data_IF_274689098382
#
_entry.id   IF_274689098382
#
_cell.length_a   1.000
_cell.length_b   1.000
_cell.length_c   1.000
_cell.angle_alpha   90.00
_cell.angle_beta   90.00
_cell.angle_gamma   90.00
#
_symmetry.space_group_name_H-M   'P 1'
#
loop_
_entity.id
_entity.type
_entity.pdbx_description
1 polymer ?
#
# COMPACT_ATOMS: atom_id res chain seq x y z
N UNK A 1 26.55 50.70 19.72
CA UNK A 1 25.75 50.98 17.81
C UNK A 1 25.23 49.34 18.10
N UNK A 2 23.73 49.00 18.43
CA UNK A 2 23.37 47.56 18.54
C UNK A 2 22.33 47.66 17.03
N UNK A 3 23.01 46.98 15.86
CA UNK A 3 22.30 46.70 14.22
C UNK A 3 21.36 46.11 14.59
N UNK A 4 19.93 45.78 14.38
CA UNK A 4 18.83 45.02 14.78
C UNK A 4 18.94 44.17 13.68
N UNK A 5 19.26 43.54 13.58
CA UNK A 5 18.87 42.38 12.53
C UNK A 5 17.60 41.50 12.31
N UNK A 6 16.75 41.97 11.97
CA UNK A 6 15.52 41.58 11.62
C UNK A 6 15.30 40.67 10.34
N UNK A 7 15.39 39.05 10.98
CA UNK A 7 15.37 38.02 9.95
C UNK A 7 13.77 38.13 9.65
N UNK A 8 13.75 38.41 8.27
CA UNK A 8 12.27 38.30 7.47
C UNK A 8 11.45 36.93 8.08
N UNK A 9 10.37 36.88 8.94
CA UNK A 9 9.87 35.80 9.08
C UNK A 9 8.62 34.61 7.98
N UNK A 10 9.45 35.05 7.00
CA UNK A 10 8.74 34.72 5.76
C UNK A 10 9.27 33.30 5.24
N UNK A 11 9.64 32.09 5.86
CA UNK A 11 10.41 31.01 5.19
C UNK A 11 9.32 29.99 5.99
N UNK A 12 9.07 30.25 6.91
CA UNK A 12 7.95 29.23 7.43
C UNK A 12 6.68 28.74 7.22
N UNK A 13 5.65 29.25 6.21
CA UNK A 13 4.76 29.70 5.67
C UNK A 13 4.13 28.19 4.39
N UNK A 14 5.27 27.49 3.72
CA UNK A 14 5.57 27.07 2.69
C UNK A 14 5.24 25.50 2.99
N UNK A 15 5.72 24.95 4.27
CA UNK A 15 5.91 23.61 4.55
C UNK A 15 4.95 23.05 4.74
N UNK A 16 3.22 23.34 5.53
CA UNK A 16 2.07 22.66 5.36
C UNK A 16 1.18 22.93 4.00
N UNK A 17 2.08 23.45 2.79
CA UNK A 17 0.87 23.21 1.46
C UNK A 17 1.19 21.44 0.64
N UNK A 18 2.22 21.41 1.41
CA UNK A 18 2.30 20.01 0.55
C UNK A 18 2.11 18.52 0.92
N UNK A 19 1.82 18.83 2.55
CA UNK A 19 1.20 17.65 2.88
C UNK A 19 -0.52 17.52 2.95
N UNK A 20 -0.62 16.99 1.35
CA UNK A 20 -2.60 16.42 1.61
C UNK A 20 -2.74 15.48 2.48
N UNK A 21 -3.34 16.39 3.51
CA UNK A 21 -3.58 14.86 4.85
C UNK A 21 -5.04 14.57 4.13
N UNK A 22 -5.01 13.10 3.23
CA UNK A 22 -5.63 12.50 2.98
C UNK A 22 -6.78 11.88 3.67
N UNK A 23 -8.10 12.21 3.98
CA UNK A 23 -8.81 11.64 4.92
C UNK A 23 -9.97 10.10 4.38
N UNK A 24 -8.64 9.44 4.27
CA UNK A 24 -8.87 7.62 4.28
C UNK A 24 -9.34 7.00 5.67
N UNK A 25 -10.72 6.82 5.08
CA UNK A 25 -10.92 6.05 6.60
C UNK A 25 -10.87 4.63 6.14
N UNK A 26 -10.52 3.87 7.66
CA UNK A 26 -10.20 2.37 7.92
C UNK A 26 -9.01 1.88 7.04
N UNK A 27 -8.08 2.64 7.24
CA UNK A 27 -6.46 1.82 6.30
C UNK A 27 -5.98 1.21 7.86
N UNK A 28 -5.92 0.31 7.85
CA UNK A 28 -5.51 -0.50 9.56
C UNK A 28 -3.61 -1.39 9.05
N UNK A 29 -3.15 -1.25 7.73
CA UNK A 29 -1.99 -1.84 7.65
C UNK A 29 -1.06 -0.82 6.78
N UNK A 30 -2.05 0.01 5.90
CA UNK A 30 -1.33 1.05 4.93
C UNK A 30 -1.10 1.96 5.76
N UNK A 31 -0.03 3.06 5.41
CA UNK A 31 0.23 4.29 6.26
C UNK A 31 -0.79 4.96 6.11
N UNK A 32 -1.97 5.76 7.62
CA UNK A 32 -2.78 6.76 6.62
C UNK A 32 -2.38 8.02 6.64
N UNK A 33 -1.65 8.07 6.75
CA UNK A 33 -0.77 9.38 5.66
C UNK A 33 -0.56 9.74 4.56
N UNK A 34 -0.44 8.56 3.69
CA UNK A 34 -0.28 7.76 2.41
C UNK A 34 -1.63 9.00 1.07
N UNK A 35 0.03 9.32 0.09
CA UNK A 35 -0.64 10.91 -0.37
C UNK A 35 -2.18 9.81 -1.37
N UNK A 36 -3.31 10.34 -1.69
CA UNK A 36 -4.40 9.83 -2.63
C UNK A 36 -3.42 9.68 -3.49
N UNK A 37 -2.61 9.60 -4.46
CA UNK A 37 -2.44 9.63 -6.13
C UNK A 37 -1.45 7.76 -5.68
N UNK A 38 -0.91 8.02 -4.47
CA UNK A 38 -0.07 6.39 -4.48
C UNK A 38 -0.61 5.40 -3.91
N UNK A 39 -1.75 6.16 -2.96
CA UNK A 39 -3.06 4.93 -2.22
C UNK A 39 -3.49 4.23 -3.55
N UNK A 40 -4.26 5.06 -4.98
CA UNK A 40 -4.86 4.68 -6.03
C UNK A 40 -4.29 3.80 -6.44
N UNK A 41 -2.53 4.18 -7.32
CA UNK A 41 -1.51 3.77 -7.49
C UNK A 41 -1.31 2.19 -7.09
N UNK A 42 -1.37 1.87 -5.72
CA UNK A 42 -0.96 0.70 -5.13
C UNK A 42 -2.50 -0.19 -5.16
N UNK A 43 -3.65 0.22 -5.30
CA UNK A 43 -4.31 0.02 -5.25
C UNK A 43 -5.10 -0.76 -6.51
N UNK A 44 -4.72 -0.01 -7.69
CA UNK A 44 -4.64 -0.31 -9.35
C UNK A 44 -3.29 -1.90 -9.24
N UNK A 45 -2.38 -1.26 -8.58
CA UNK A 45 -1.28 -2.49 -8.81
C UNK A 45 -2.10 -3.99 -8.11
N UNK A 46 -2.82 -4.18 -7.03
CA UNK A 46 -2.96 -4.94 -6.29
C UNK A 46 -4.36 -5.63 -7.48
N UNK A 47 -5.17 -4.92 -7.74
CA UNK A 47 -6.08 -5.57 -8.97
C UNK A 47 -5.75 -6.09 -10.21
N UNK A 48 -4.32 -5.34 -10.56
CA UNK A 48 -3.87 -6.23 -11.45
C UNK A 48 -2.95 -7.17 -11.20
N UNK A 49 -2.44 -7.05 -10.21
CA UNK A 49 -1.59 -8.95 -9.59
C UNK A 49 -2.56 -9.87 -9.70
N UNK A 50 -4.11 -9.48 -9.29
CA UNK A 50 -4.67 -10.53 -8.83
C UNK A 50 -5.97 -10.92 -10.30
N UNK A 51 -5.64 -10.03 -11.45
CA UNK A 51 -6.57 -9.75 -12.46
C UNK A 51 -8.00 -9.70 -11.78
N UNK A 52 -8.23 -9.11 -11.19
CA UNK A 52 -9.56 -8.41 -10.70
C UNK A 52 -9.79 -7.02 -10.81
N UNK A 53 -11.19 -6.83 -10.90
CA UNK A 53 -12.03 -5.79 -11.11
C UNK A 53 -11.78 -4.91 -9.70
N UNK A 54 -11.80 -3.54 -8.82
CA UNK A 54 -12.19 -2.70 -7.52
C UNK A 54 -12.93 -3.42 -7.00
N UNK A 55 -13.94 -3.49 -7.74
CA UNK A 55 -15.16 -4.75 -6.64
C UNK A 55 -15.08 -5.77 -5.90
N UNK A 56 -14.14 -6.50 -6.77
CA UNK A 56 -13.56 -7.74 -5.92
C UNK A 56 -13.85 -7.58 -4.57
N UNK A 57 -12.79 -6.69 -3.75
CA UNK A 57 -12.21 -6.38 -2.75
C UNK A 57 -13.26 -5.31 -2.24
N UNK A 58 -14.00 -4.42 -3.31
CA UNK A 58 -14.21 -2.93 -2.37
C UNK A 58 -16.33 -3.11 -2.85
N UNK A 59 -16.65 -2.28 -1.86
CA UNK A 59 -18.18 -1.87 -2.09
C UNK A 59 -17.89 -0.70 -2.79
N UNK A 60 -19.01 -0.94 -3.75
CA UNK A 60 -19.04 0.52 -4.52
C UNK A 60 -19.20 1.62 -3.79
N UNK A 61 -18.47 2.83 -4.12
CA UNK A 61 -18.87 3.70 -3.47
C UNK A 61 -18.39 3.92 -1.97
N UNK A 62 -18.21 2.50 -1.21
CA UNK A 62 -18.15 2.96 0.44
C UNK A 62 -16.60 2.10 0.27
N UNK A 63 -15.87 2.47 -0.22
CA UNK A 63 -14.47 2.20 -0.26
C UNK A 63 -13.77 1.39 1.45
N UNK A 64 -14.20 2.13 2.14
CA UNK A 64 -13.65 1.56 3.41
C UNK A 64 -14.38 0.71 4.09
N UNK A 65 -15.72 0.42 3.50
CA UNK A 65 -16.20 -0.70 4.37
C UNK A 65 -15.71 -2.33 4.30
N UNK A 66 -16.01 -3.15 5.74
CA UNK A 66 -15.08 -3.96 5.77
C UNK A 66 -16.30 -4.98 5.13
N UNK A 67 -17.40 -5.10 4.48
CA UNK A 67 -18.23 -5.91 4.13
C UNK A 67 -18.13 -7.34 3.35
N UNK A 68 -17.07 -7.24 2.68
CA UNK A 68 -16.49 -7.99 1.61
C UNK A 68 -15.67 -8.82 2.17
N UNK A 69 -15.31 -10.13 2.07
CA UNK A 69 -14.64 -11.05 2.91
C UNK A 69 -13.15 -10.83 1.59
N UNK A 70 -12.84 -10.92 0.44
CA UNK A 70 -11.91 -10.41 0.21
C UNK A 70 -11.05 -9.36 0.87
N UNK A 71 -11.75 -8.26 1.05
CA UNK A 71 -10.54 -7.24 1.71
C UNK A 71 -10.29 -7.55 3.14
N UNK A 72 -10.98 -8.36 4.00
CA UNK A 72 -10.38 -8.89 4.90
C UNK A 72 -8.97 -9.78 4.69
N UNK A 73 -9.49 -10.60 3.58
CA UNK A 73 -8.29 -11.39 2.87
C UNK A 73 -7.01 -10.43 2.66
N UNK A 74 -7.25 -9.80 2.06
CA UNK A 74 -6.21 -8.88 0.96
C UNK A 74 -5.21 -8.42 2.29
N UNK A 75 -6.23 -7.90 3.74
CA UNK A 75 -5.54 -6.98 4.48
C UNK A 75 -4.51 -7.65 5.28
N UNK A 76 -4.43 -8.75 5.41
CA UNK A 76 -3.90 -10.22 6.23
C UNK A 76 -2.53 -10.11 4.68
N UNK A 77 -3.18 -9.94 3.33
CA UNK A 77 -1.77 -10.23 2.41
C UNK A 77 -1.00 -9.47 2.51
N UNK A 78 -1.37 -8.28 2.36
CA UNK A 78 -0.45 -7.11 2.23
C UNK A 78 0.35 -6.90 3.71
N UNK A 79 -0.34 -7.36 5.03
CA UNK A 79 0.42 -7.42 6.04
C UNK A 79 2.15 -8.46 6.02
N UNK A 80 1.70 -10.02 5.34
CA UNK A 80 2.71 -10.96 4.92
C UNK A 80 3.42 -10.47 3.76
N UNK A 81 2.94 -9.86 3.02
CA UNK A 81 3.85 -9.63 1.82
C UNK A 81 5.11 -8.77 2.21
N UNK A 82 4.98 -7.23 3.50
CA UNK A 82 5.84 -6.46 4.26
C UNK A 82 6.27 -7.11 4.98
N UNK A 83 6.30 -8.13 5.56
CA UNK A 83 6.89 -9.23 6.42
C UNK A 83 8.27 -9.73 5.30
N UNK A 84 7.99 -10.37 4.19
CA UNK A 84 8.43 -11.12 3.64
C UNK A 84 9.85 -10.34 3.18
N UNK A 85 8.69 -9.28 2.85
CA UNK A 85 10.16 -8.09 1.90
C UNK A 85 11.26 -7.82 3.05
N UNK A 86 10.68 -7.72 4.95
CA UNK A 86 11.69 -7.05 5.23
C UNK A 86 12.46 -8.11 5.63
N UNK A 87 12.13 -9.69 5.87
CA UNK A 87 13.34 -11.06 5.55
C UNK A 87 14.07 -11.04 4.31
N UNK A 88 14.08 -10.39 2.91
CA UNK A 88 14.28 -10.51 1.89
C UNK A 88 15.26 -9.77 1.91
N UNK A 89 14.70 -8.46 2.36
CA UNK A 89 16.17 -7.47 3.05
C UNK A 89 17.21 -7.73 3.78
N UNK A 90 16.65 -8.33 4.61
CA UNK A 90 17.71 -8.43 5.89
C UNK A 90 18.47 -9.99 4.71
N UNK A 91 18.23 -10.63 4.45
CA UNK A 91 18.66 -12.12 3.80
C UNK A 91 19.72 -12.20 2.28
N UNK A 92 18.77 -10.47 1.86
CA UNK A 92 19.79 -10.24 0.59
C UNK A 92 19.58 -9.29 0.74
N UNK A 93 20.11 -8.25 1.44
CA UNK A 93 20.88 -6.63 1.69
C UNK A 93 21.52 -6.47 0.26
N UNK A 94 22.23 -6.65 -0.43
CA UNK A 94 22.88 -6.45 -1.78
C UNK A 94 21.81 -6.44 -2.98
N UNK A 95 20.74 -7.08 -2.59
CA UNK A 95 19.85 -7.34 -3.80
C UNK A 95 18.37 -7.00 -3.57
N UNK A 96 17.38 -6.24 -4.73
CA UNK A 96 16.73 -5.75 -4.88
C UNK A 96 15.19 -6.64 -4.66
N UNK A 97 15.28 -7.69 -4.39
CA UNK A 97 14.71 -8.50 -4.09
C UNK A 97 13.14 -8.52 -3.13
N UNK A 98 13.21 -7.16 -1.81
CA UNK A 98 12.38 -7.12 -1.41
C UNK A 98 11.57 -5.63 -2.00
N UNK A 99 12.25 -5.32 -2.62
CA UNK A 99 10.81 -4.34 -3.32
C UNK A 99 10.47 -5.05 -5.16
N UNK A 100 10.85 -5.83 -5.39
CA UNK A 100 10.42 -6.68 -6.42
C UNK A 100 9.81 -7.56 -6.15
N UNK A 101 9.47 -8.52 -4.49
CA UNK A 101 8.54 -8.93 -4.03
C UNK A 101 7.00 -8.41 -3.79
N UNK A 102 6.01 -8.64 -5.15
CA UNK A 102 4.59 -8.48 -4.48
C UNK A 102 3.30 -9.48 -4.87
N UNK A 103 2.73 -8.87 -5.07
CA UNK A 103 1.25 -10.30 -5.26
C UNK A 103 1.40 -10.36 -6.80
N UNK A 104 2.07 -10.43 -7.58
CA UNK A 104 1.69 -10.61 -8.98
C UNK A 104 2.78 -11.94 -8.77
N UNK A 105 3.51 -12.15 -8.24
CA UNK A 105 5.15 -13.43 -7.66
C UNK A 105 4.14 -14.41 -7.60
N UNK A 106 3.21 -14.61 -6.90
CA UNK A 106 2.40 -15.57 -6.26
C UNK A 106 1.04 -15.65 -7.34
N UNK A 107 0.28 -15.08 -7.18
CA UNK A 107 -0.79 -14.83 -7.82
C UNK A 107 -0.60 -14.85 -9.75
N UNK A 108 0.25 -14.24 -9.77
CA UNK A 108 0.55 -14.27 -11.45
C UNK A 108 -0.75 -13.81 -12.35
N UNK A 109 -1.96 -12.61 -11.87
CA UNK A 109 -3.04 -12.39 -12.86
C UNK A 109 -4.32 -13.03 -12.59
N UNK A 110 -4.10 -13.80 -11.43
CA UNK A 110 -4.98 -14.71 -10.55
C UNK A 110 -5.52 -14.73 -9.52
N UNK A 111 -6.95 -14.50 -8.98
CA UNK A 111 -7.05 -14.07 -7.58
C UNK A 111 -6.90 -14.96 -6.67
N UNK A 112 -6.38 -16.10 -6.73
CA UNK A 112 -6.07 -17.35 -6.16
C UNK A 112 -4.94 -18.15 -6.92
N UNK A 113 -3.95 -18.11 -6.44
CA UNK A 113 -2.44 -18.72 -7.19
C UNK A 113 -3.09 -19.57 -7.27
N UNK A 114 -2.24 -20.81 -8.81
CA UNK A 114 -2.25 -21.54 -8.82
C UNK A 114 -1.72 -22.90 -8.12
N UNK A 115 -0.95 -22.83 -7.24
CA UNK A 115 -0.38 -23.71 -6.75
C UNK A 115 -1.30 -23.96 -5.26
N UNK A 116 -1.98 -23.00 -4.83
CA UNK A 116 -2.87 -22.94 -3.90
C UNK A 116 -4.12 -24.21 -3.83
N UNK A 117 -4.26 -24.40 -5.43
CA UNK A 117 -5.57 -25.66 -5.64
C UNK A 117 -4.51 -26.67 -6.13
N UNK A 118 -3.78 -26.99 -6.76
CA UNK A 118 -2.70 -28.11 -6.47
C UNK A 118 -2.53 -29.15 -5.86
N UNK A 119 -2.63 -28.47 -4.58
CA UNK A 119 -1.94 -29.38 -3.74
C UNK A 119 -3.61 -29.99 -2.98
N UNK A 120 -4.97 -29.40 -3.69
CA UNK A 120 -6.12 -30.23 -2.86
C UNK A 120 -6.31 -31.65 -3.75
N UNK A 121 -5.27 -31.86 -4.77
CA UNK A 121 -6.04 -32.61 -5.81
C UNK A 121 -4.63 -33.69 -5.16
N UNK A 122 -4.61 -34.25 -4.07
CA UNK A 122 -3.99 -35.02 -3.77
C UNK A 122 -4.86 -35.88 -2.59
#
# INVERSE_FOLDING_TARGET
>A
MKIKFVLPLFILGLANIVYGQSDFKNLKVLDPKIEESELKLLMKSYAKSLGVKCTFCHVRDAFHKDDKEHKLIARKMIAMTAGIRADLKEIFPKKDLSEKFNCAVCHAGSADPEWAEAHLIR
#
